data_IF_735854070546
#
_entry.id   IF_735854070546
#
_cell.length_a   1.000
_cell.length_b   1.000
_cell.length_c   1.000
_cell.angle_alpha   90.00
_cell.angle_beta   90.00
_cell.angle_gamma   90.00
#
_symmetry.space_group_name_H-M   'P 1'
#
loop_
_entity.id
_entity.type
_entity.pdbx_description
1 polymer ?
#
# COMPACT_ATOMS: atom_id res chain seq x y z
N UNK A 1 1.95 -7.21 24.70
CA UNK A 1 2.94 -6.31 25.17
C UNK A 1 2.77 -5.17 23.57
N UNK A 2 2.48 -4.84 23.69
CA UNK A 2 2.32 -3.85 22.10
C UNK A 2 2.88 -2.43 22.33
N UNK A 3 4.16 -1.94 21.34
CA UNK A 3 4.98 -0.93 22.12
C UNK A 3 4.12 0.64 22.16
N UNK A 4 2.65 0.24 21.71
CA UNK A 4 1.50 1.42 21.00
C UNK A 4 0.53 0.95 21.27
N UNK A 5 -0.22 2.05 21.56
CA UNK A 5 -1.82 1.97 21.87
C UNK A 5 -2.25 1.68 20.67
N UNK A 6 -3.31 -0.35 20.25
CA UNK A 6 -4.58 -0.44 19.29
C UNK A 6 -4.72 0.88 18.25
N UNK A 7 -5.22 1.56 18.63
CA UNK A 7 -5.99 2.62 17.90
C UNK A 7 -4.65 3.81 17.42
N UNK A 8 -3.44 3.52 18.01
CA UNK A 8 -3.03 4.63 17.27
C UNK A 8 -1.96 3.52 16.48
N UNK A 9 -1.73 2.35 16.31
CA UNK A 9 -1.41 1.57 15.16
C UNK A 9 -2.52 1.62 14.31
N UNK A 10 -3.59 1.67 14.13
CA UNK A 10 -4.46 1.25 12.81
C UNK A 10 -4.62 3.09 12.45
N UNK A 11 -4.56 4.07 12.98
CA UNK A 11 -4.24 5.68 12.77
C UNK A 11 -3.27 5.63 12.28
N UNK A 12 -1.78 5.01 12.03
CA UNK A 12 -0.72 5.28 11.52
C UNK A 12 -0.93 4.19 10.02
N UNK A 13 -1.59 3.06 10.56
CA UNK A 13 -1.64 2.32 9.12
C UNK A 13 -2.56 3.02 8.54
N UNK A 14 -3.61 3.84 8.62
CA UNK A 14 -4.41 5.10 8.15
C UNK A 14 -3.55 6.03 6.99
N UNK A 15 -2.92 6.59 7.99
CA UNK A 15 -1.94 7.66 7.30
C UNK A 15 -0.95 7.04 6.26
N UNK A 16 -0.40 5.86 6.59
CA UNK A 16 0.52 5.23 5.62
C UNK A 16 -0.45 4.80 4.29
N UNK A 17 -1.51 4.14 4.71
CA UNK A 17 -2.37 3.46 3.25
C UNK A 17 -2.69 4.87 2.36
N UNK A 18 -3.22 5.79 3.27
CA UNK A 18 -3.38 7.69 2.54
C UNK A 18 -2.75 7.97 1.40
N UNK A 19 -1.21 7.59 2.11
CA UNK A 19 -0.28 8.46 1.86
C UNK A 19 0.07 7.54 0.24
N UNK A 20 0.42 6.13 0.48
CA UNK A 20 0.63 5.14 -0.48
C UNK A 20 -0.61 5.17 -1.76
N UNK A 21 -2.04 5.73 -1.44
CA UNK A 21 -3.05 6.30 -2.49
C UNK A 21 -3.02 6.94 -3.15
N UNK A 22 -2.87 8.14 -2.00
CA UNK A 22 -2.47 9.13 -3.42
C UNK A 22 -0.61 9.31 -4.37
N UNK A 23 0.51 8.47 -3.73
CA UNK A 23 1.22 8.13 -4.79
C UNK A 23 0.74 7.24 -5.87
N UNK A 24 -0.20 6.45 -5.57
CA UNK A 24 -0.39 5.51 -6.93
C UNK A 24 -1.51 6.11 -7.74
N UNK A 25 -2.55 7.40 -7.38
CA UNK A 25 -2.94 8.18 -8.00
C UNK A 25 -1.72 9.09 -8.89
N UNK A 26 -0.73 9.09 -8.31
CA UNK A 26 0.63 10.12 -9.03
C UNK A 26 0.81 9.45 -10.03
N UNK A 27 1.11 7.82 -9.98
CA UNK A 27 1.64 7.00 -10.93
C UNK A 27 0.65 6.70 -12.28
N UNK A 28 -0.50 6.68 -11.64
CA UNK A 28 -1.66 6.50 -12.78
C UNK A 28 -1.53 7.76 -12.99
N UNK A 29 -1.44 9.10 -13.38
CA UNK A 29 -1.48 10.80 -14.01
C UNK A 29 -0.04 10.66 -15.15
N UNK A 30 0.92 9.96 -14.22
CA UNK A 30 1.90 9.93 -14.92
C UNK A 30 1.81 9.14 -16.20
N UNK A 31 1.32 7.93 -15.95
CA UNK A 31 1.40 6.50 -16.71
C UNK A 31 0.52 7.36 -17.94
N UNK A 32 -0.92 8.00 -17.52
CA UNK A 32 -1.38 8.76 -18.78
C UNK A 32 -1.31 9.53 -19.40
N UNK A 33 0.11 10.79 -18.91
CA UNK A 33 0.61 11.95 -19.21
C UNK A 33 1.67 11.02 -20.27
N UNK A 34 2.17 10.02 -20.21
CA UNK A 34 3.53 9.51 -20.85
C UNK A 34 1.99 9.00 -22.07
N UNK A 35 0.94 8.12 -21.90
CA UNK A 35 0.21 8.02 -22.95
C UNK A 35 -0.31 8.95 -23.96
N UNK A 36 -0.77 9.97 -23.48
CA UNK A 36 -1.22 10.87 -24.23
C UNK A 36 0.29 11.53 -24.66
N UNK A 37 0.85 11.12 -24.99
CA UNK A 37 2.75 11.90 -25.45
C UNK A 37 3.03 13.06 -24.80
N UNK A 38 2.28 13.70 -23.61
CA UNK A 38 2.85 14.84 -23.19
C UNK A 38 3.85 14.95 -21.97
N UNK A 39 4.64 13.61 -21.61
CA UNK A 39 6.02 13.79 -20.70
C UNK A 39 6.72 12.93 -21.60
N UNK A 40 8.19 12.50 -21.99
CA UNK A 40 9.03 11.62 -22.32
C UNK A 40 9.45 10.73 -21.45
N UNK A 41 9.32 9.49 -22.08
CA UNK A 41 9.76 8.42 -21.38
C UNK A 41 10.64 8.23 -20.18
N UNK A 42 11.94 8.77 -20.96
CA UNK A 42 12.73 9.16 -19.84
C UNK A 42 12.40 9.55 -18.29
N UNK A 43 11.63 11.14 -18.17
CA UNK A 43 11.44 11.94 -17.51
C UNK A 43 10.56 11.02 -16.89
N UNK A 44 9.34 10.30 -17.42
CA UNK A 44 8.63 9.50 -16.74
C UNK A 44 8.96 8.28 -15.76
N UNK A 45 10.33 7.85 -16.33
CA UNK A 45 10.31 6.40 -15.44
C UNK A 45 11.61 6.96 -14.72
N UNK A 46 12.18 8.25 -14.54
CA UNK A 46 13.14 8.49 -13.77
C UNK A 46 12.02 8.73 -12.25
N UNK A 47 10.77 10.33 -12.35
CA UNK A 47 10.15 10.06 -11.97
C UNK A 47 9.22 8.80 -10.71
N UNK A 48 9.18 8.29 -11.67
CA UNK A 48 8.08 6.85 -11.37
C UNK A 48 9.06 5.93 -10.13
N UNK A 49 10.39 5.75 -10.79
CA UNK A 49 11.42 5.03 -10.18
C UNK A 49 11.61 5.84 -8.69
N UNK A 50 12.01 6.90 -8.65
CA UNK A 50 12.49 7.48 -7.57
C UNK A 50 11.12 7.44 -6.49
N UNK A 51 10.12 7.00 -6.54
CA UNK A 51 8.88 6.80 -5.90
C UNK A 51 8.42 4.98 -5.70
N UNK A 52 8.81 3.95 -6.16
CA UNK A 52 9.27 2.84 -6.00
C UNK A 52 9.56 2.26 -4.75
N UNK A 53 11.22 2.85 -4.28
CA UNK A 53 11.70 2.27 -3.19
C UNK A 53 10.62 3.01 -2.19
N UNK A 54 10.45 4.65 -1.76
CA UNK A 54 9.18 4.65 -0.95
C UNK A 54 7.88 4.30 -0.89
N UNK A 55 7.15 3.10 -1.96
CA UNK A 55 6.34 2.71 -1.82
C UNK A 55 6.41 1.32 -0.82
N UNK A 56 7.60 0.61 -1.82
CA UNK A 56 7.67 -0.51 -0.92
C UNK A 56 8.46 -0.19 0.56
N UNK A 57 8.82 0.61 1.15
CA UNK A 57 9.42 0.57 1.95
C UNK A 57 7.96 0.83 3.35
N UNK A 58 7.24 1.79 2.70
CA UNK A 58 5.52 2.16 3.09
C UNK A 58 5.06 0.73 3.42
N UNK A 59 5.11 -0.01 2.46
CA UNK A 59 4.13 -1.05 2.89
C UNK A 59 4.91 -2.19 3.94
N UNK A 60 6.38 -2.49 3.14
CA UNK A 60 7.01 -3.27 4.36
C UNK A 60 6.85 -2.87 5.78
N UNK A 61 7.05 -1.58 5.91
CA UNK A 61 7.00 -1.11 7.10
C UNK A 61 5.55 -1.40 8.11
N UNK A 62 4.44 -0.99 7.19
CA UNK A 62 3.11 -0.94 7.72
C UNK A 62 2.83 -3.02 8.17
N UNK A 63 3.65 -3.79 7.38
CA UNK A 63 3.41 -5.45 7.63
C UNK A 63 4.07 -5.47 9.21
N UNK A 64 5.24 -4.92 8.88
CA UNK A 64 6.02 -5.11 9.93
C UNK A 64 5.33 -4.55 11.32
N UNK A 65 4.70 -3.54 11.45
CA UNK A 65 4.28 -2.62 12.15
C UNK A 65 3.00 -3.74 13.28
N UNK A 66 1.98 -4.13 11.84
CA UNK A 66 1.25 -5.33 11.95
C UNK A 66 1.73 -6.82 13.27
N UNK A 67 2.44 -6.92 12.28
CA UNK A 67 3.53 -8.26 13.06
C UNK A 67 3.75 -8.54 14.25
N UNK A 68 4.53 -7.29 14.47
CA UNK A 68 5.16 -6.68 15.99
C UNK A 68 4.07 -6.48 16.92
N UNK A 69 2.99 -6.19 16.48
CA UNK A 69 1.21 -6.10 17.57
C UNK A 69 0.70 -7.47 17.44
N UNK A 70 0.77 -8.77 16.79
CA UNK A 70 0.77 -10.25 16.74
C UNK A 70 -0.99 -9.52 16.18
N UNK A 71 -1.03 -8.90 15.01
CA UNK A 71 -2.17 -8.82 14.24
C UNK A 71 -2.27 -10.11 13.03
N UNK A 72 -2.13 -11.33 13.24
CA UNK A 72 -1.69 -12.16 11.96
C UNK A 72 -3.10 -12.24 11.15
N UNK A 73 -3.61 -12.25 11.15
CA UNK A 73 -4.79 -12.05 10.69
C UNK A 73 -4.92 -10.82 9.34
N UNK A 74 -4.61 -9.98 9.68
CA UNK A 74 -4.17 -8.23 8.71
C UNK A 74 -2.91 -8.84 8.15
N UNK A 75 -1.98 -9.39 8.82
CA UNK A 75 -0.77 -9.47 8.31
C UNK A 75 -1.14 -10.90 6.78
N UNK A 76 -1.75 -11.70 7.22
CA UNK A 76 -2.03 -12.85 6.35
C UNK A 76 -2.83 -12.15 4.93
N UNK A 77 -3.59 -11.65 5.23
CA UNK A 77 -4.07 -11.08 3.73
C UNK A 77 -2.93 -10.10 3.56
N UNK A 78 -2.30 -9.40 4.06
CA UNK A 78 -1.23 -8.63 3.42
C UNK A 78 -0.17 -9.08 2.61
N UNK A 79 0.12 -10.35 2.70
CA UNK A 79 1.22 -11.47 2.22
C UNK A 79 1.24 -11.51 1.26
N UNK A 80 -0.14 -11.61 0.46
CA UNK A 80 -0.43 -11.58 -1.48
C UNK A 80 0.50 -10.59 -1.69
N UNK A 81 -0.08 -9.03 -1.43
CA UNK A 81 0.75 -8.21 -1.89
C UNK A 81 1.79 -7.68 -1.67
N UNK A 82 1.89 -8.15 -0.26
CA UNK A 82 4.05 -7.71 -0.58
C UNK A 82 4.51 -8.91 -1.28
N UNK A 83 4.52 -9.72 -1.14
CA UNK A 83 5.20 -11.16 -2.19
C UNK A 83 4.87 -10.61 -3.94
N UNK A 84 4.10 -9.75 -3.94
CA UNK A 84 4.10 -9.46 -5.68
C UNK A 84 4.62 -8.67 -5.58
N UNK A 85 4.78 -7.19 -4.20
CA UNK A 85 5.75 -6.00 -4.32
C UNK A 85 7.08 -6.13 -4.26
N UNK A 86 7.69 -7.31 -3.60
CA UNK A 86 9.28 -7.91 -3.88
C UNK A 86 9.27 -8.50 -4.64
N UNK A 87 8.48 -9.26 -5.61
CA UNK A 87 8.67 -9.72 -6.75
C UNK A 87 9.07 -8.86 -7.79
N UNK A 88 8.21 -8.14 -8.03
CA UNK A 88 8.49 -6.86 -8.86
C UNK A 88 9.26 -6.04 -8.66
N UNK A 89 10.17 -5.09 -7.67
CA UNK A 89 11.51 -5.20 -7.19
C UNK A 89 12.30 -5.98 -7.09
N UNK A 90 12.58 -7.11 -6.96
CA UNK A 90 13.44 -8.38 -7.38
C UNK A 90 14.17 -8.97 -8.86
N UNK A 91 12.74 -8.82 -9.40
CA UNK A 91 12.25 -9.83 -10.75
C UNK A 91 13.07 -8.76 -11.88
N UNK A 92 13.58 -7.61 -11.63
CA UNK A 92 14.04 -6.52 -12.25
C UNK A 92 15.49 -7.54 -12.84
N UNK A 93 15.19 -7.26 -14.17
CA UNK A 93 16.59 -7.42 -14.92
C UNK A 93 18.12 -6.53 -14.77
N UNK A 94 19.09 -7.00 -14.62
CA UNK A 94 20.38 -6.47 -14.19
C UNK A 94 20.75 -5.80 -15.50
N UNK A 95 20.63 -4.13 -15.52
CA UNK A 95 20.75 -3.95 -17.23
C UNK A 95 19.39 -3.04 -17.28
N UNK A 96 18.11 -3.26 -16.24
CA UNK A 96 17.30 -1.88 -16.20
C UNK A 96 18.18 -0.92 -15.32
N UNK A 97 17.29 0.49 -15.62
CA UNK A 97 17.54 1.40 -15.32
C UNK A 97 16.54 1.76 -13.52
N UNK A 98 15.59 0.54 -13.51
CA UNK A 98 14.78 0.62 -12.22
C UNK A 98 13.51 -0.42 -12.70
N UNK A 99 12.64 -0.14 -12.17
CA UNK A 99 11.02 -0.91 -12.36
C UNK A 99 10.54 -0.51 -13.89
N UNK A 100 10.90 0.50 -13.88
CA UNK A 100 10.38 1.47 -15.07
C UNK A 100 11.53 1.73 -15.92
N UNK A 101 12.11 1.44 -17.25
CA UNK A 101 12.63 1.45 -18.30
C UNK A 101 11.99 2.02 -19.60
N UNK A 102 12.74 3.48 -19.71
CA UNK A 102 12.26 3.87 -20.78
C UNK A 102 12.45 3.26 -22.36
N UNK A 103 13.08 2.58 -22.12
CA UNK A 103 13.47 1.23 -24.00
C UNK A 103 12.27 0.82 -23.76
N UNK A 104 11.83 0.17 -23.14
CA UNK A 104 10.74 -1.04 -22.93
C UNK A 104 9.26 -0.30 -22.88
N UNK A 105 9.46 0.89 -21.76
CA UNK A 105 7.76 1.50 -21.60
C UNK A 105 6.88 2.20 -22.98
N UNK A 106 7.81 2.20 -23.88
CA UNK A 106 6.99 2.65 -25.13
C UNK A 106 6.69 1.92 -25.91
N UNK A 107 6.86 0.84 -25.55
CA UNK A 107 5.71 -0.49 -26.15
C UNK A 107 4.18 -0.71 -25.95
N UNK A 108 3.11 -0.27 -26.02
CA UNK A 108 1.87 -0.03 -26.09
C UNK A 108 1.77 -1.31 -25.30
N UNK A 109 2.01 -3.00 -25.52
CA UNK A 109 2.12 -3.52 -24.17
C UNK A 109 2.37 -3.35 -22.66
N UNK A 110 3.53 -2.75 -22.25
CA UNK A 110 4.07 -2.98 -21.27
C UNK A 110 3.50 -1.58 -20.43
N UNK A 111 3.09 -0.70 -21.24
CA UNK A 111 2.48 0.64 -20.65
C UNK A 111 1.37 0.35 -20.20
N UNK A 112 0.47 -0.42 -21.09
CA UNK A 112 -1.18 -0.86 -20.54
C UNK A 112 -1.08 -2.01 -19.54
N UNK A 113 0.10 -3.00 -19.19
CA UNK A 113 0.03 -3.49 -18.11
C UNK A 113 0.90 -2.69 -16.61
N UNK A 114 2.00 -1.57 -16.89
CA UNK A 114 1.99 -1.18 -15.67
C UNK A 114 1.06 -0.32 -15.24
N UNK A 115 0.00 0.00 -16.12
CA UNK A 115 -1.32 1.28 -15.64
C UNK A 115 -2.14 -0.03 -15.35
N UNK A 116 -2.13 -1.31 -15.77
CA UNK A 116 -3.12 -1.87 -15.02
C UNK A 116 -2.81 -2.65 -13.76
N UNK A 117 -1.37 -2.57 -13.58
CA UNK A 117 -1.23 -3.66 -12.12
C UNK A 117 -0.99 -2.05 -11.05
N UNK A 118 -0.63 -0.93 -11.38
CA UNK A 118 -1.61 0.21 -10.64
C UNK A 118 -2.74 0.62 -10.09
N UNK A 119 -3.57 0.04 -11.59
CA UNK A 119 -4.88 -0.03 -10.67
C UNK A 119 -5.55 -0.99 -9.72
N UNK A 120 -4.50 -2.25 -10.05
CA UNK A 120 -4.95 -3.18 -9.21
C UNK A 120 -4.48 -3.03 -7.80
N UNK A 121 -3.28 -2.08 -7.72
CA UNK A 121 -2.56 -1.97 -6.36
C UNK A 121 -3.86 -0.65 -5.66
N UNK A 122 -3.68 0.22 -6.44
CA UNK A 122 -4.87 1.23 -6.22
C UNK A 122 -6.34 0.83 -5.52
N UNK A 123 -6.80 -0.24 -6.19
CA UNK A 123 -8.01 -1.35 -5.48
C UNK A 123 -7.53 -1.60 -4.75
N UNK A 124 -6.47 -2.60 -4.28
CA UNK A 124 -6.42 -3.26 -2.73
C UNK A 124 -6.33 -2.09 -1.78
N UNK A 125 -5.49 -1.23 -2.31
CA UNK A 125 -5.18 -0.28 -1.19
C UNK A 125 -5.96 0.81 -0.48
N UNK A 126 -7.62 0.94 -1.37
CA UNK A 126 -8.59 1.42 -1.21
C UNK A 126 -9.49 0.55 0.10
N UNK A 127 -9.18 -0.94 -0.27
CA UNK A 127 -10.42 -1.85 0.12
C UNK A 127 -9.82 -1.81 1.85
N UNK A 128 -8.04 -1.97 1.64
CA UNK A 128 -7.31 -1.56 3.05
C UNK A 128 -7.29 -0.88 3.51
N UNK A 129 -7.84 0.63 3.11
CA UNK A 129 -8.10 1.37 3.90
C UNK A 129 -8.99 1.62 4.65
N UNK A 130 -10.29 1.18 4.09
CA UNK A 130 -11.74 0.78 4.66
C UNK A 130 -11.38 0.17 6.17
N UNK A 131 -10.84 -1.13 5.71
CA UNK A 131 -10.74 -1.80 6.87
C UNK A 131 -9.56 -1.67 7.45
N UNK A 132 -9.03 -0.91 7.69
CA UNK A 132 -7.94 -0.06 8.85
C UNK A 132 -8.71 0.94 9.47
N UNK A 133 -9.61 1.70 8.70
CA UNK A 133 -10.39 2.45 8.97
C UNK A 133 -11.65 1.88 10.28
N UNK A 134 -12.28 0.70 10.14
CA UNK A 134 -13.28 0.05 10.42
C UNK A 134 -12.44 -0.55 12.14
N UNK A 135 -11.30 -1.01 11.94
CA UNK A 135 -10.41 -1.90 12.44
C UNK A 135 -9.67 -0.35 13.81
N UNK A 136 -9.67 0.82 13.28
CA UNK A 136 -9.60 1.88 14.06
C UNK A 136 -11.04 2.32 15.02
N UNK A 137 -12.17 2.26 14.35
CA UNK A 137 -13.00 2.72 14.98
C UNK A 137 -13.64 1.34 16.32
N UNK A 138 -13.32 0.42 15.59
CA UNK A 138 -13.82 -1.04 16.80
C UNK A 138 -12.70 -0.38 18.22
N UNK A 139 -11.50 -0.44 17.12
CA UNK A 139 -9.95 -0.28 18.59
C UNK A 139 -10.49 1.49 19.66
N UNK A 140 -10.99 1.91 19.46
CA UNK A 140 -11.51 3.55 19.73
C UNK A 140 -12.92 2.71 20.48
N UNK A 141 -13.66 2.01 20.51
CA UNK A 141 -14.74 2.00 20.94
C UNK A 141 -14.74 0.93 22.46
N UNK A 142 -13.76 -0.11 21.65
CA UNK A 142 -13.23 -0.99 23.29
C UNK A 142 -12.41 0.24 24.13
N UNK A 143 -12.34 0.95 23.96
CA UNK A 143 -11.63 2.16 25.10
C UNK A 143 -12.53 3.02 25.89
N UNK A 144 -13.75 2.96 25.11
CA UNK A 144 -14.82 3.62 25.79
C UNK A 144 -15.54 2.59 27.18
N UNK A 145 -15.16 4.07 28.46
CA UNK A 145 -15.78 3.48 29.36
C UNK A 145 -17.16 2.84 29.71
N UNK A 146 -18.65 3.10 29.00
CA UNK A 146 -19.49 3.26 28.69
C UNK A 146 -20.26 1.59 28.44
N UNK A 147 -19.29 1.15 27.43
CA UNK A 147 -19.81 -0.37 27.51
C UNK A 147 -19.30 -1.29 28.21
N UNK A 148 -18.60 -1.30 28.82
CA UNK A 148 -18.30 -2.28 29.81
C UNK A 148 -18.74 -2.79 30.60
N UNK A 149 -20.04 -2.18 31.05
CA UNK A 149 -21.11 -2.91 31.87
C UNK A 149 -21.90 -3.78 30.78
N UNK A 150 -21.84 -3.71 29.42
CA UNK A 150 -22.78 -4.64 28.99
C UNK A 150 -21.95 -6.35 28.46
N UNK A 151 -20.68 -6.21 28.59
CA UNK A 151 -19.59 -7.25 27.96
C UNK A 151 -18.79 -8.35 29.23
N UNK A 152 -19.51 -7.52 30.67
CA UNK A 152 -19.19 -8.08 31.92
C UNK A 152 -20.32 -9.54 32.33
N UNK A 153 -21.30 -8.96 31.32
CA UNK A 153 -23.21 -9.58 31.62
C UNK A 153 -23.51 -10.98 30.13
N UNK A 154 -22.78 -11.09 29.38
CA UNK A 154 -23.08 -12.05 28.58
C UNK A 154 -21.53 -13.41 28.54
N UNK A 155 -21.07 -12.91 29.57
CA UNK A 155 -20.11 -14.41 29.97
C UNK A 155 -20.00 -15.26 30.80
N UNK A 156 -21.63 -15.41 31.29
CA UNK A 156 -22.27 -16.72 32.60
C UNK A 156 -22.88 -17.52 31.34
#
# INVERSE_FOLDING_TARGET
MGLISEPLLFAIALIDTGAVLFLLVYFIITLSDLECDYLNAQQCCSKLNTWVIPKLVAHAFLVFLLLIHGQLMLTLVNLPMTLWLFYEFFGVPSGNMGVYDPTEIHNRGQLKRHTRDCMIYLGYYLIFFFIYLYCMIIALLKGDPVNRNADDLVDY
#
